data_IF_709402076815
#
_entry.id   IF_709402076815
#
_cell.length_a   1.000
_cell.length_b   1.000
_cell.length_c   1.000
_cell.angle_alpha   90.00
_cell.angle_beta   90.00
_cell.angle_gamma   90.00
#
_symmetry.space_group_name_H-M   'P 1'
#
loop_
_entity.id
_entity.type
_entity.pdbx_description
1 polymer ?
#
# COMPACT_ATOMS: atom_id res chain seq x y z
N UNK A 1 4.17 -10.45 -15.07
CA UNK A 1 3.75 -9.02 -14.48
C UNK A 1 3.03 -8.36 -14.44
N UNK A 2 2.19 -7.78 -13.28
CA UNK A 2 1.08 -6.91 -13.26
C UNK A 2 1.97 -5.17 -12.23
N UNK A 3 1.24 -4.38 -12.30
CA UNK A 3 1.05 -3.16 -11.28
C UNK A 3 0.24 -3.46 -10.87
N UNK A 4 0.15 -3.83 -9.42
CA UNK A 4 -1.26 -3.67 -8.38
C UNK A 4 -1.61 -2.42 -7.71
N UNK A 5 -2.25 -1.80 -7.85
CA UNK A 5 -2.53 -0.24 -7.41
C UNK A 5 -3.74 -0.52 -6.14
N UNK A 6 -3.57 -0.07 -4.60
CA UNK A 6 -4.53 0.20 -3.57
C UNK A 6 -4.30 1.26 -3.53
N UNK A 7 -5.86 1.97 -2.70
CA UNK A 7 -6.23 3.24 -2.54
C UNK A 7 -6.24 3.65 -4.37
N UNK A 8 -6.26 3.03 -5.29
CA UNK A 8 -6.56 3.84 -6.37
C UNK A 8 -7.36 4.87 -6.87
N UNK A 9 -8.68 4.96 -5.95
CA UNK A 9 -9.38 5.90 -5.98
C UNK A 9 -9.21 7.28 -5.51
N UNK A 10 -7.96 7.01 -4.33
CA UNK A 10 -7.39 8.14 -3.67
C UNK A 10 -6.34 9.49 -4.68
N UNK A 11 -6.09 10.13 -3.99
CA UNK A 11 -5.89 11.51 -4.75
C UNK A 11 -4.02 10.99 -5.68
N UNK A 12 -3.24 9.94 -4.81
CA UNK A 12 -1.96 9.53 -5.32
C UNK A 12 -2.57 7.99 -6.17
N UNK A 13 -3.29 7.34 -6.46
CA UNK A 13 -3.49 6.62 -7.17
C UNK A 13 -4.30 6.62 -8.40
N UNK A 14 -4.89 8.14 -8.37
CA UNK A 14 -5.78 8.43 -9.39
C UNK A 14 -4.34 9.60 -10.18
N UNK A 15 -3.35 10.14 -9.85
CA UNK A 15 -2.54 10.57 -10.26
C UNK A 15 -0.82 9.54 -11.12
N UNK A 16 -1.19 8.62 -10.67
CA UNK A 16 -0.21 7.25 -10.79
C UNK A 16 -1.17 7.09 -12.09
N UNK A 17 -2.18 6.75 -11.91
CA UNK A 17 -2.78 6.04 -13.10
C UNK A 17 -2.72 6.61 -14.04
N UNK A 18 -3.25 8.08 -13.86
CA UNK A 18 -2.97 9.49 -15.23
C UNK A 18 -1.37 9.05 -15.75
N UNK A 19 -0.42 9.13 -15.28
CA UNK A 19 0.86 9.38 -15.30
C UNK A 19 1.16 7.88 -16.23
N UNK A 20 0.40 6.59 -15.76
CA UNK A 20 0.90 5.38 -16.10
C UNK A 20 0.52 5.58 -17.68
N UNK A 21 -0.67 6.47 -17.92
CA UNK A 21 -1.97 6.21 -19.28
C UNK A 21 -0.80 7.16 -20.29
N UNK A 22 -0.10 8.10 -19.53
CA UNK A 22 0.63 9.00 -20.62
C UNK A 22 2.01 8.30 -20.88
N UNK A 23 2.15 7.48 -20.42
CA UNK A 23 3.73 6.60 -20.83
C UNK A 23 3.38 6.07 -22.22
N UNK A 24 4.19 6.08 -23.11
CA UNK A 24 4.20 5.30 -23.88
C UNK A 24 4.46 3.46 -24.30
N UNK A 25 4.11 3.60 -22.74
CA UNK A 25 4.63 1.97 -22.67
C UNK A 25 3.17 0.99 -22.21
N UNK A 26 3.35 0.28 -22.39
CA UNK A 26 1.67 -0.34 -22.04
C UNK A 26 2.56 -1.13 -21.12
N UNK A 27 1.45 -1.41 -19.76
CA UNK A 27 1.02 -2.09 -17.60
C UNK A 27 0.20 -2.82 -18.06
N UNK A 28 0.14 -3.85 -18.04
CA UNK A 28 -0.81 -4.46 -17.03
C UNK A 28 -0.97 -4.23 -15.61
N UNK A 29 -2.27 -3.06 -15.75
CA UNK A 29 -2.67 -2.64 -14.25
C UNK A 29 -3.86 -3.66 -14.09
N UNK A 30 -3.74 -3.38 -12.63
CA UNK A 30 -4.82 -4.07 -11.74
C UNK A 30 -4.74 -3.57 -10.45
N UNK A 31 -6.16 -3.50 -9.98
CA UNK A 31 -6.78 -2.52 -8.71
C UNK A 31 -6.62 -3.92 -7.60
N UNK A 32 -6.06 -3.56 -6.29
CA UNK A 32 -6.85 -4.09 -4.93
C UNK A 32 -7.58 -3.65 -4.44
N UNK A 33 -9.03 -4.04 -4.27
CA UNK A 33 -10.11 -3.25 -3.48
C UNK A 33 -10.33 -3.51 -2.10
N UNK A 34 -11.35 -3.20 -1.64
CA UNK A 34 -11.67 -2.76 -0.42
C UNK A 34 -12.20 -4.78 -0.34
N UNK A 35 -12.84 -5.28 -1.04
CA UNK A 35 -13.40 -6.11 -1.18
C UNK A 35 -12.25 -7.61 -0.69
N UNK A 36 -10.96 -7.21 -2.03
CA UNK A 36 -9.85 -7.69 -1.60
C UNK A 36 -9.60 -8.22 -0.25
N UNK A 37 -9.34 -7.44 0.37
CA UNK A 37 -8.80 -7.06 1.70
C UNK A 37 -9.54 -7.85 2.41
N UNK A 38 -11.10 -7.67 2.42
CA UNK A 38 -12.00 -7.95 3.40
C UNK A 38 -12.07 -9.99 3.26
N UNK A 39 -12.17 -10.17 2.14
CA UNK A 39 -12.57 -11.47 1.56
C UNK A 39 -11.61 -12.40 1.49
N UNK A 40 -10.01 -11.50 1.94
CA UNK A 40 -8.66 -12.16 1.62
C UNK A 40 -8.41 -13.04 0.05
N UNK A 41 -8.60 -12.34 -0.76
CA UNK A 41 -8.66 -13.00 -2.43
C UNK A 41 -7.12 -12.10 -2.66
N UNK A 42 -6.26 -11.39 -1.94
CA UNK A 42 -4.98 -10.54 -2.24
C UNK A 42 -4.34 -11.93 -2.95
N UNK A 43 -4.38 -13.24 -2.21
CA UNK A 43 -3.62 -14.13 -2.69
C UNK A 43 -3.60 -14.97 -3.78
N UNK A 44 -4.79 -14.30 -4.38
CA UNK A 44 -5.35 -14.76 -5.85
C UNK A 44 -4.99 -14.15 -7.37
N UNK A 45 -4.62 -12.52 -6.63
CA UNK A 45 -4.34 -11.12 -7.46
C UNK A 45 -2.87 -10.90 -7.64
N UNK A 46 -1.88 -11.37 -6.26
CA UNK A 46 -0.65 -11.24 -6.53
C UNK A 46 0.37 -12.35 -7.16
N UNK A 47 0.55 -12.18 -7.89
CA UNK A 47 1.67 -12.74 -8.43
C UNK A 47 3.10 -12.74 -7.86
N UNK A 48 4.26 -13.92 -7.76
CA UNK A 48 5.65 -13.25 -7.14
C UNK A 48 7.01 -12.39 -7.42
N UNK A 49 6.19 -12.24 -8.96
CA UNK A 49 7.26 -10.56 -9.98
C UNK A 49 6.38 -9.37 -9.79
N UNK A 50 5.14 -9.29 -9.10
CA UNK A 50 4.56 -8.16 -9.34
C UNK A 50 5.26 -7.24 -8.76
N UNK A 51 4.95 -5.68 -8.96
CA UNK A 51 4.69 -4.51 -8.36
C UNK A 51 3.68 -3.79 -8.02
N UNK A 52 3.60 -3.52 -6.71
CA UNK A 52 2.44 -2.99 -6.23
C UNK A 52 2.75 -1.30 -5.11
N UNK A 53 1.96 -0.62 -5.59
CA UNK A 53 1.78 0.23 -4.81
C UNK A 53 0.28 0.40 -4.07
N UNK A 54 1.49 0.29 -2.61
CA UNK A 54 -0.09 0.44 -1.76
C UNK A 54 -0.39 2.09 -1.15
N UNK A 55 -1.32 2.50 -1.78
CA UNK A 55 -1.32 3.79 -0.95
C UNK A 55 -3.09 3.53 -0.24
N UNK A 56 -3.35 2.29 -0.30
CA UNK A 56 -4.48 2.25 0.58
C UNK A 56 -4.33 2.69 1.83
N UNK A 57 -5.37 3.19 3.03
CA UNK A 57 -5.75 3.62 4.09
C UNK A 57 -6.76 4.33 4.38
N UNK A 58 -6.90 4.44 5.86
CA UNK A 58 -7.57 4.99 6.44
C UNK A 58 -7.66 6.25 6.93
N UNK A 59 -7.81 7.23 6.78
CA UNK A 59 -7.18 9.01 6.87
C UNK A 59 -8.29 9.10 8.69
N UNK A 60 -9.47 9.11 7.99
CA UNK A 60 -10.66 9.50 9.01
C UNK A 60 -11.31 8.55 9.11
N UNK A 61 -12.19 8.26 10.55
CA UNK A 61 -13.02 7.59 11.37
C UNK A 61 -14.04 7.95 12.27
N UNK A 62 -14.51 7.46 12.90
CA UNK A 62 -15.53 7.61 14.39
C UNK A 62 -14.77 8.24 15.21
N UNK A 63 -13.67 7.28 15.47
CA UNK A 63 -12.23 7.72 16.16
C UNK A 63 -10.63 7.50 16.02
N UNK A 64 -9.98 7.81 16.75
CA UNK A 64 -8.39 7.10 16.28
C UNK A 64 -8.13 5.70 16.68
N UNK A 65 -8.84 5.35 17.56
CA UNK A 65 -8.85 3.80 17.61
C UNK A 65 -9.25 3.13 16.28
N UNK A 66 -10.11 3.52 15.71
CA UNK A 66 -10.55 2.74 14.47
C UNK A 66 -9.74 2.97 13.22
N UNK A 67 -9.27 4.22 13.39
CA UNK A 67 -8.28 4.14 12.10
C UNK A 67 -7.18 3.83 12.48
N UNK A 68 -6.44 3.45 13.64
CA UNK A 68 -5.60 2.43 14.16
C UNK A 68 -5.78 1.24 13.68
N UNK A 69 -6.71 0.51 14.25
CA UNK A 69 -7.58 -0.86 13.60
C UNK A 69 -7.24 -1.06 12.37
N UNK A 70 -8.25 -0.08 11.53
CA UNK A 70 -8.37 -0.25 10.38
C UNK A 70 -7.31 -0.01 9.35
N UNK A 71 -6.31 0.84 9.83
CA UNK A 71 -4.98 0.70 9.14
C UNK A 71 -3.89 -0.56 8.93
N UNK A 72 -4.17 -0.96 10.66
CA UNK A 72 -3.09 -2.46 10.79
C UNK A 72 -3.65 -3.55 10.16
N UNK A 73 -4.95 -3.76 10.53
CA UNK A 73 -6.08 -4.35 9.97
C UNK A 73 -5.46 -4.61 8.30
N UNK A 74 -5.58 -3.62 7.76
CA UNK A 74 -5.46 -3.88 5.85
C UNK A 74 -3.92 -4.12 5.98
N UNK A 75 -2.65 -4.04 6.85
CA UNK A 75 -1.82 -4.01 6.15
C UNK A 75 -1.08 -5.04 6.41
N UNK A 76 -1.95 -5.93 7.68
CA UNK A 76 -1.36 -7.04 8.11
C UNK A 76 -1.96 -8.20 6.67
N UNK A 77 -3.04 -7.84 6.41
CA UNK A 77 -3.75 -8.51 5.38
C UNK A 77 -2.22 -9.05 4.17
N UNK A 78 -2.03 -7.78 3.65
CA UNK A 78 -1.51 -7.26 2.69
C UNK A 78 0.15 -8.12 2.89
N UNK A 79 0.87 -8.04 4.20
CA UNK A 79 1.87 -8.67 4.50
C UNK A 79 1.79 -10.35 4.59
N UNK A 80 0.43 -10.70 5.28
CA UNK A 80 0.52 -12.20 4.95
C UNK A 80 0.23 -12.50 4.07
N UNK A 81 -0.25 -11.93 2.65
CA UNK A 81 -0.25 -12.26 1.21
C UNK A 81 0.89 -12.02 0.70
N UNK A 82 1.37 -11.14 0.68
CA UNK A 82 3.11 -11.03 0.45
C UNK A 82 4.00 -12.26 0.95
N UNK A 83 3.63 -12.92 2.06
CA UNK A 83 4.11 -14.03 2.59
C UNK A 83 3.70 -15.37 1.86
N UNK A 84 2.52 -15.52 1.76
CA UNK A 84 2.02 -16.84 1.17
C UNK A 84 2.20 -17.24 -0.07
N UNK A 85 2.40 -15.88 -0.94
CA UNK A 85 2.94 -16.22 -2.35
C UNK A 85 4.17 -16.03 -2.86
N UNK A 86 5.22 -15.94 -1.85
CA UNK A 86 6.62 -15.82 -1.57
C UNK A 86 6.92 -14.66 -2.62
N UNK A 87 6.54 -13.54 -2.36
CA UNK A 87 6.89 -12.36 -3.06
C UNK A 87 8.22 -11.76 -3.21
N UNK A 88 8.85 -11.84 -4.56
CA UNK A 88 9.93 -11.49 -4.93
C UNK A 88 9.68 -9.88 -5.57
N UNK A 89 8.72 -9.01 -6.10
CA UNK A 89 8.91 -7.85 -6.53
C UNK A 89 9.07 -6.54 -6.14
N UNK A 90 8.42 -6.15 -6.32
CA UNK A 90 8.25 -4.56 -5.55
C UNK A 90 6.98 -4.05 -4.89
N UNK A 91 7.55 -3.51 -3.80
CA UNK A 91 6.36 -3.05 -2.87
C UNK A 91 6.69 -1.70 -2.81
N UNK A 92 6.30 -0.25 -3.25
CA UNK A 92 6.07 0.53 -2.95
C UNK A 92 4.94 1.12 -1.76
N UNK A 93 5.21 1.78 -0.55
CA UNK A 93 4.46 2.15 0.55
C UNK A 93 4.40 3.54 0.38
N UNK A 94 3.31 3.91 0.98
CA UNK A 94 3.38 5.37 1.73
C UNK A 94 2.76 6.17 2.81
N UNK A 95 4.22 6.23 3.55
CA UNK A 95 3.93 6.93 4.72
C UNK A 95 3.44 8.17 5.02
N UNK A 96 3.70 8.67 5.98
CA UNK A 96 2.98 10.05 6.14
C UNK A 96 4.02 10.79 7.23
N UNK A 97 4.41 11.94 6.94
CA UNK A 97 5.33 12.94 7.99
C UNK A 97 4.70 12.52 9.45
N UNK A 98 3.52 12.30 9.90
CA UNK A 98 2.64 12.26 11.04
C UNK A 98 3.41 10.45 11.68
N UNK A 99 4.36 9.89 11.03
CA UNK A 99 4.78 8.92 11.41
C UNK A 99 5.63 9.33 12.72
N UNK A 100 6.75 10.51 13.00
CA UNK A 100 7.26 10.72 14.14
C UNK A 100 6.24 11.81 15.33
N UNK A 101 5.36 11.50 15.26
CA UNK A 101 4.16 12.66 15.84
C UNK A 101 3.27 11.38 16.95
N UNK A 102 2.62 11.85 17.62
CA UNK A 102 1.79 10.71 18.64
C UNK A 102 0.58 10.45 17.96
N UNK A 103 0.36 10.76 17.26
CA UNK A 103 -1.20 10.62 16.63
C UNK A 103 -1.31 8.53 16.12
N UNK A 104 -2.10 8.14 16.63
CA UNK A 104 -2.14 6.82 16.73
C UNK A 104 -2.25 6.35 14.77
N UNK A 105 -2.65 7.10 14.03
CA UNK A 105 -2.10 7.30 12.88
C UNK A 105 -1.27 7.43 12.02
N UNK A 106 -0.52 8.28 13.11
CA UNK A 106 1.20 8.05 12.54
C UNK A 106 2.14 6.90 13.20
N UNK A 107 1.99 6.56 14.21
CA UNK A 107 2.34 5.28 14.58
C UNK A 107 1.68 3.99 13.72
N UNK A 108 0.63 4.01 13.31
CA UNK A 108 0.04 2.91 12.44
C UNK A 108 0.63 3.11 10.86
N UNK A 109 0.95 3.97 10.75
CA UNK A 109 2.42 4.20 9.06
C UNK A 109 3.51 3.68 9.59
N UNK A 110 3.56 4.22 10.42
CA UNK A 110 5.55 3.75 11.16
C UNK A 110 5.43 2.09 11.14
N UNK A 111 4.11 1.59 12.27
CA UNK A 111 4.61 0.30 11.97
C UNK A 111 4.42 -0.65 10.51
N UNK A 112 3.85 -0.25 10.05
CA UNK A 112 3.37 -0.65 8.39
C UNK A 112 4.81 -0.61 7.98
N UNK A 113 5.35 0.48 7.88
CA UNK A 113 6.73 0.76 6.76
C UNK A 113 7.51 -0.13 7.02
N UNK A 114 7.87 0.10 9.06
CA UNK A 114 8.70 -1.09 9.39
C UNK A 114 8.83 -2.26 9.18
N UNK A 115 7.68 -2.99 9.60
CA UNK A 115 7.20 -4.38 8.93
C UNK A 115 7.57 -4.72 7.65
N UNK A 116 7.20 -3.84 6.63
CA UNK A 116 7.21 -4.02 5.18
C UNK A 116 8.45 -4.04 4.86
N UNK A 117 9.63 -3.14 5.24
CA UNK A 117 11.10 -3.11 5.48
C UNK A 117 11.54 -4.19 6.01
N UNK A 118 11.36 -4.87 7.00
CA UNK A 118 11.80 -6.26 7.88
C UNK A 118 11.74 -7.42 7.20
N UNK A 119 10.77 -7.20 6.34
CA UNK A 119 9.85 -8.52 5.92
C UNK A 119 10.71 -8.60 4.17
N UNK A 120 10.99 -7.19 4.08
CA UNK A 120 11.78 -7.02 2.39
C UNK A 120 13.12 -8.05 3.13
N UNK A 121 13.62 -7.83 3.50
CA UNK A 121 14.94 -8.24 3.63
C UNK A 121 14.97 -9.91 4.12
N UNK A 122 13.80 -10.40 4.54
CA UNK A 122 13.96 -11.75 4.81
C UNK A 122 13.05 -13.09 4.07
N UNK A 123 12.45 -11.88 2.86
CA UNK A 123 11.58 -12.52 1.77
C UNK A 123 12.52 -12.07 0.74
N UNK A 124 13.61 -11.32 0.48
CA UNK A 124 14.19 -11.05 -0.58
C UNK A 124 12.99 -10.16 -1.56
N UNK A 125 12.25 -9.21 -1.25
CA UNK A 125 11.54 -8.18 -2.42
C UNK A 125 12.38 -6.85 -2.16
N UNK A 126 11.85 -6.00 -3.08
CA UNK A 126 12.38 -4.82 -2.98
C UNK A 126 11.59 -3.78 -2.43
N UNK A 127 11.55 -3.18 -1.07
CA UNK A 127 10.66 -2.29 -0.86
C UNK A 127 11.21 -0.74 -0.88
N UNK A 128 10.07 0.21 -1.09
CA UNK A 128 9.97 1.39 -1.11
C UNK A 128 9.18 2.26 -0.43
N UNK A 129 10.01 2.85 0.67
CA UNK A 129 8.78 3.34 1.43
C UNK A 129 9.16 5.20 1.39
N UNK A 130 8.30 5.61 1.01
CA UNK A 130 8.08 7.19 0.86
C UNK A 130 7.41 7.37 1.89
N UNK A 131 7.90 8.88 2.65
CA UNK A 131 7.44 9.88 3.88
C UNK A 131 6.92 11.08 3.15
N UNK A 132 5.83 10.94 2.76
CA UNK A 132 5.04 12.01 2.60
C UNK A 132 4.60 12.84 3.55
N UNK A 133 4.32 14.11 2.71
CA UNK A 133 4.20 15.72 3.48
C UNK A 133 2.48 15.42 3.41
N UNK A 134 2.20 16.41 3.74
CA UNK A 134 0.33 16.60 3.31
C UNK A 134 0.52 16.76 1.61
N UNK A 135 -0.52 16.69 0.98
CA UNK A 135 -0.29 15.99 -0.37
C UNK A 135 -1.73 16.70 -0.86
N UNK A 136 -1.77 18.40 -1.35
CA UNK A 136 -2.95 18.42 -2.31
C UNK A 136 -2.98 18.89 -3.58
N UNK A 137 -3.94 18.89 -4.39
CA UNK A 137 -3.57 19.36 -5.60
C UNK A 137 -4.71 19.29 -6.70
N UNK A 138 -4.88 19.64 -7.98
CA UNK A 138 -6.10 19.36 -8.57
C UNK A 138 -6.24 17.70 -9.04
N UNK A 139 -7.46 16.94 -8.87
CA UNK A 139 -7.67 16.11 -9.23
C UNK A 139 -7.79 15.82 -10.89
#
# INVERSE_FOLDING_TARGET
MKILISGYNGFLGRHLIRKLKCLKVEYDIDFLTKTDFQSNQLIHKISPNDIIFHFGGVNRDINDDEVFKKNNALNEVLLSSLIKVKFKGKLLFTSSVQENSETLYGKAKKNARLKFEEYSNSLGYKFYGIIAPNIFGPL
#
